data_IF_881271408875
#
_entry.id   IF_881271408875
#
_cell.length_a   1.000
_cell.length_b   1.000
_cell.length_c   1.000
_cell.angle_alpha   90.00
_cell.angle_beta   90.00
_cell.angle_gamma   90.00
#
_symmetry.space_group_name_H-M   'P 1'
#
loop_
_entity.id
_entity.type
_entity.pdbx_description
1 polymer ?
#
# COMPACT_ATOMS: atom_id res chain seq x y z
N UNK A 1 -7.24 32.27 -22.09
CA UNK A 1 -7.13 32.93 -20.55
C UNK A 1 -6.40 30.99 -20.29
N UNK A 2 -6.09 30.11 -20.25
CA UNK A 2 -5.94 28.84 -19.41
C UNK A 2 -5.34 29.02 -18.12
N UNK A 3 -5.80 28.77 -16.96
CA UNK A 3 -5.01 28.99 -15.89
C UNK A 3 -3.88 27.67 -15.87
N UNK A 4 -2.56 28.24 -15.34
CA UNK A 4 -1.47 27.89 -15.42
C UNK A 4 -1.06 26.54 -14.17
N UNK A 5 -1.73 25.83 -14.37
CA UNK A 5 -2.13 24.65 -13.48
C UNK A 5 -0.66 24.57 -12.80
N UNK A 6 -0.37 24.63 -11.41
CA UNK A 6 0.74 24.65 -10.60
C UNK A 6 0.96 22.97 -10.86
N UNK A 7 2.06 22.78 -11.77
CA UNK A 7 2.64 21.51 -11.87
C UNK A 7 2.86 20.76 -10.72
N UNK A 8 3.39 21.35 -9.79
CA UNK A 8 3.57 20.90 -8.50
C UNK A 8 2.92 20.43 -7.69
N UNK A 9 1.68 20.69 -7.76
CA UNK A 9 0.97 19.99 -6.96
C UNK A 9 0.00 18.53 -7.20
N UNK A 10 0.35 18.29 -8.73
CA UNK A 10 -0.06 17.14 -9.01
C UNK A 10 0.88 15.68 -8.66
N UNK A 11 2.08 16.12 -8.49
CA UNK A 11 3.06 15.16 -8.03
C UNK A 11 2.81 14.83 -6.73
N UNK A 12 2.30 15.82 -5.72
CA UNK A 12 2.29 15.33 -4.25
C UNK A 12 1.08 15.10 -3.70
N UNK A 13 -0.08 14.94 -5.28
CA UNK A 13 -1.64 14.56 -5.08
C UNK A 13 -1.43 12.97 -5.19
N UNK A 14 -0.58 12.64 -6.01
CA UNK A 14 0.00 11.17 -6.66
C UNK A 14 1.09 10.48 -5.77
N UNK A 15 1.40 11.53 -4.81
CA UNK A 15 2.45 10.70 -3.82
C UNK A 15 1.73 11.12 -2.37
N UNK A 16 0.16 10.78 -2.74
CA UNK A 16 -0.36 9.88 -1.10
C UNK A 16 0.27 9.01 -0.62
N UNK A 17 0.48 9.29 0.57
CA UNK A 17 1.06 7.69 0.86
C UNK A 17 -0.35 6.68 1.08
N UNK A 18 0.04 5.27 0.26
CA UNK A 18 -0.94 4.17 0.50
C UNK A 18 -1.87 4.56 1.33
N UNK A 19 -1.71 4.30 2.98
CA UNK A 19 -2.53 3.97 4.00
C UNK A 19 -3.48 5.48 3.76
N UNK A 20 -2.93 6.45 3.26
CA UNK A 20 -3.79 7.63 4.15
C UNK A 20 -5.06 7.84 3.20
N UNK A 21 -4.67 7.40 1.85
CA UNK A 21 -5.38 7.25 0.77
C UNK A 21 -6.81 6.34 1.22
N UNK A 22 -5.85 5.00 1.48
CA UNK A 22 -6.71 4.22 2.07
C UNK A 22 -8.09 4.06 2.87
N UNK A 23 -6.97 5.43 3.95
CA UNK A 23 -7.94 5.19 5.29
C UNK A 23 -9.17 6.50 4.85
N UNK A 24 -8.99 7.19 3.64
CA UNK A 24 -9.88 8.87 3.40
C UNK A 24 -10.95 7.72 2.38
N UNK A 25 -10.33 6.54 1.51
CA UNK A 25 -11.45 5.70 0.84
C UNK A 25 -12.49 5.01 1.58
N UNK A 26 -12.32 4.72 2.77
CA UNK A 26 -13.17 4.08 3.73
C UNK A 26 -14.77 4.12 3.63
N UNK A 27 -15.18 5.37 3.41
CA UNK A 27 -16.25 5.97 3.15
C UNK A 27 -17.45 5.49 2.32
N UNK A 28 -16.67 5.13 1.26
CA UNK A 28 -17.26 4.61 -0.38
C UNK A 28 -17.63 2.98 0.27
N UNK A 29 -16.71 2.43 0.95
CA UNK A 29 -17.10 1.15 1.51
C UNK A 29 -18.09 0.83 2.54
N UNK A 30 -18.62 1.93 2.88
CA UNK A 30 -19.36 2.06 4.45
C UNK A 30 -18.55 1.72 5.67
N UNK A 31 -17.17 1.85 5.53
CA UNK A 31 -16.59 1.00 6.89
C UNK A 31 -16.11 2.44 8.08
N UNK A 32 -16.36 2.02 9.04
CA UNK A 32 -15.68 2.59 10.04
C UNK A 32 -14.04 2.90 10.30
N UNK A 33 -13.75 3.83 10.30
CA UNK A 33 -11.61 3.87 10.50
C UNK A 33 -11.25 2.45 11.14
N UNK A 34 -12.34 2.49 12.75
CA UNK A 34 -11.61 0.95 12.71
C UNK A 34 -11.79 -0.36 12.26
N UNK A 35 -12.28 -0.57 11.44
CA UNK A 35 -12.94 -1.92 10.41
C UNK A 35 -11.93 -1.55 9.05
N UNK A 36 -11.36 -0.05 8.61
CA UNK A 36 -10.60 -0.09 7.57
C UNK A 36 -9.17 -0.35 7.79
N UNK A 37 -8.50 0.21 9.03
CA UNK A 37 -7.81 -0.17 9.61
C UNK A 37 -7.20 -1.77 9.84
N UNK A 38 -8.18 -2.73 10.54
CA UNK A 38 -8.08 -3.26 10.50
C UNK A 38 -7.94 -4.43 9.48
N UNK A 39 -8.37 -4.03 8.24
CA UNK A 39 -8.81 -4.66 6.84
C UNK A 39 -7.40 -4.42 6.29
N UNK A 40 -6.44 -3.43 6.37
CA UNK A 40 -5.29 -2.76 6.11
C UNK A 40 -4.01 -3.92 6.53
N UNK A 41 -4.66 -3.72 7.99
CA UNK A 41 -3.77 -4.71 8.78
C UNK A 41 -3.68 -6.14 8.49
N UNK A 42 -4.70 -7.14 8.49
CA UNK A 42 -4.82 -8.07 7.98
C UNK A 42 -4.42 -8.26 6.60
N UNK A 43 -4.36 -7.38 5.29
CA UNK A 43 -4.03 -7.45 3.96
C UNK A 43 -2.48 -7.32 4.41
N UNK A 44 -1.76 -5.87 5.17
CA UNK A 44 -0.18 -6.41 5.52
C UNK A 44 -0.27 -7.85 5.75
N UNK A 45 -0.69 -8.54 6.73
CA UNK A 45 -0.09 -9.99 7.82
C UNK A 45 0.19 -10.67 6.15
N UNK A 46 -0.37 -10.69 5.29
CA UNK A 46 -0.29 -11.75 4.11
C UNK A 46 0.25 -11.70 3.44
N UNK A 47 0.43 -10.10 2.77
CA UNK A 47 1.87 -9.83 1.90
C UNK A 47 2.84 -9.77 2.75
N UNK A 48 2.99 -9.70 3.96
CA UNK A 48 4.56 -9.47 4.28
C UNK A 48 5.01 -11.10 3.93
N UNK A 49 4.16 -12.26 3.83
CA UNK A 49 4.61 -13.68 3.82
C UNK A 49 4.70 -13.71 2.02
N UNK A 50 4.70 -12.53 1.30
CA UNK A 50 5.01 -12.81 0.02
C UNK A 50 5.50 -13.70 -0.49
N UNK A 51 7.04 -13.47 -0.31
CA UNK A 51 8.39 -14.34 -0.71
C UNK A 51 8.11 -15.77 -0.31
N UNK A 52 7.57 -16.51 0.78
CA UNK A 52 7.37 -17.53 0.69
C UNK A 52 6.67 -18.16 -0.18
N UNK A 53 5.34 -17.64 -0.36
CA UNK A 53 4.45 -17.60 -1.44
C UNK A 53 5.43 -17.89 -3.07
N UNK A 54 6.13 -17.44 -3.28
CA UNK A 54 6.91 -17.21 -4.31
C UNK A 54 7.35 -18.30 -4.67
N UNK A 55 8.77 -18.69 -3.64
CA UNK A 55 8.94 -19.46 -3.71
C UNK A 55 8.13 -21.15 -3.91
N UNK A 56 7.12 -21.23 -2.91
CA UNK A 56 6.52 -22.00 -2.94
C UNK A 56 5.91 -22.27 -4.41
N UNK A 57 5.23 -21.17 -5.36
CA UNK A 57 4.66 -21.40 -6.88
C UNK A 57 6.16 -21.39 -7.63
N UNK A 58 7.48 -21.64 -7.42
CA UNK A 58 8.70 -21.73 -8.22
C UNK A 58 8.89 -20.67 -9.05
N UNK A 59 9.06 -19.29 -7.96
CA UNK A 59 9.75 -17.82 -8.50
C UNK A 59 11.62 -18.36 -8.63
N UNK A 60 12.21 -17.81 -9.12
CA UNK A 60 13.89 -17.48 -9.40
C UNK A 60 14.19 -16.81 -8.03
N UNK A 61 15.03 -16.76 -7.66
CA UNK A 61 15.85 -15.65 -6.31
C UNK A 61 15.94 -14.26 -7.06
N UNK A 62 16.34 -14.08 -8.36
CA UNK A 62 16.27 -12.95 -8.76
C UNK A 62 15.53 -12.27 -9.15
N UNK A 63 14.05 -13.24 -9.44
CA UNK A 63 12.88 -12.74 -9.56
C UNK A 63 12.32 -12.16 -7.97
N UNK A 64 12.59 -13.04 -7.63
CA UNK A 64 12.08 -12.47 -5.86
C UNK A 64 12.94 -11.22 -5.19
N UNK A 65 14.03 -10.81 -5.63
CA UNK A 65 14.85 -10.02 -5.34
C UNK A 65 14.71 -8.83 -6.10
N UNK A 66 13.91 -8.60 -7.54
CA UNK A 66 13.43 -7.96 -8.29
C UNK A 66 12.21 -7.07 -8.01
N UNK A 67 11.31 -7.90 -6.97
CA UNK A 67 10.31 -7.69 -6.82
C UNK A 67 10.16 -7.11 -5.03
N UNK A 68 11.19 -7.18 -4.56
CA UNK A 68 11.60 -7.11 -3.14
C UNK A 68 10.80 -4.94 -2.90
N UNK A 69 11.17 -3.65 -3.41
CA UNK A 69 10.76 -2.84 -2.91
C UNK A 69 8.90 -3.12 -3.40
N UNK A 70 8.42 -3.61 -4.67
CA UNK A 70 6.81 -3.68 -4.60
C UNK A 70 6.23 -4.14 -3.36
N UNK A 71 6.85 -4.94 -2.17
CA UNK A 71 6.34 -5.54 -0.88
C UNK A 71 6.52 -5.35 0.30
N UNK A 72 7.88 -4.78 0.29
CA UNK A 72 8.63 -4.47 1.42
C UNK A 72 8.96 -2.53 1.49
N UNK A 73 8.35 -2.02 2.21
CA UNK A 73 8.39 -0.65 1.82
C UNK A 73 7.90 -0.18 3.27
N UNK A 74 7.69 1.03 3.26
CA UNK A 74 7.41 1.79 4.65
C UNK A 74 6.11 1.37 5.20
N UNK A 75 5.16 1.62 4.22
CA UNK A 75 3.76 1.42 4.45
C UNK A 75 3.39 0.13 5.00
N UNK A 76 4.28 -1.01 4.58
CA UNK A 76 3.49 -2.21 5.08
C UNK A 76 4.46 -2.48 6.87
N UNK A 77 5.61 -1.78 6.80
CA UNK A 77 5.58 -1.08 8.42
C UNK A 77 4.67 -0.79 9.19
N UNK A 78 3.82 0.55 8.74
CA UNK A 78 2.74 1.35 9.48
C UNK A 78 1.64 0.65 9.69
N UNK A 79 1.31 -0.38 8.40
CA UNK A 79 -0.12 -1.26 8.25
C UNK A 79 0.23 -1.52 9.31
N UNK A 80 0.93 -2.95 9.42
CA UNK A 80 0.85 -4.10 10.69
C UNK A 80 0.98 -2.98 11.98
N UNK A 81 1.08 -1.63 12.53
CA UNK A 81 0.80 -1.17 13.32
C UNK A 81 0.01 -0.47 13.65
N UNK A 82 -1.36 -0.87 12.61
CA UNK A 82 -2.47 -0.37 12.48
C UNK A 82 -3.23 -0.96 13.99
N UNK A 83 -3.86 0.29 14.93
CA UNK A 83 -5.13 -0.90 15.71
C UNK A 83 -6.41 -0.98 15.36
#
# INVERSE_FOLDING_TARGET
MVPVFREKLWVDEIRREPLDLLESARGYFGLGLKEARLIIREVAKVTRGWRAIAVEVGAKASEISRMASAFEHQDLNRALKLK
#
